data_IF_117234031607
#
_entry.id   IF_117234031607
#
_cell.length_a   1.000
_cell.length_b   1.000
_cell.length_c   1.000
_cell.angle_alpha   90.00
_cell.angle_beta   90.00
_cell.angle_gamma   90.00
#
_symmetry.space_group_name_H-M   'P 1'
#
loop_
_entity.id
_entity.type
_entity.pdbx_description
1 polymer ?
#
# COMPACT_ATOMS: atom_id res chain seq x y z
N UNK A 1 -13.42 8.29 -16.84
CA UNK A 1 -12.48 7.31 -15.97
C UNK A 1 -11.38 8.23 -16.77
N UNK A 2 -10.29 8.24 -15.84
CA UNK A 2 -8.67 8.45 -16.40
C UNK A 2 -8.31 7.22 -16.94
N UNK A 3 -8.04 7.38 -17.95
CA UNK A 3 -7.30 6.07 -18.25
C UNK A 3 -5.90 5.72 -17.31
N UNK A 4 -5.71 5.05 -15.81
CA UNK A 4 -4.96 4.55 -15.20
C UNK A 4 -4.18 3.15 -15.61
N UNK A 5 -3.35 3.64 -15.74
CA UNK A 5 -2.10 2.48 -16.32
C UNK A 5 -2.01 1.74 -15.18
N UNK A 6 -3.03 0.62 -14.97
CA UNK A 6 -2.24 -0.80 -13.58
C UNK A 6 -0.96 -1.17 -13.96
N UNK A 7 -0.13 -1.41 -13.90
CA UNK A 7 1.08 -2.22 -13.52
C UNK A 7 1.16 -3.60 -12.96
N UNK A 8 0.30 -3.93 -12.09
CA UNK A 8 0.48 -5.33 -11.48
C UNK A 8 -1.07 -4.99 -10.58
N UNK A 9 -1.00 -6.61 -10.38
CA UNK A 9 -1.78 -6.71 -9.33
C UNK A 9 -1.50 -7.56 -8.01
N UNK A 10 -1.59 -7.06 -7.07
CA UNK A 10 -1.79 -6.90 -5.68
C UNK A 10 -2.85 -8.12 -4.98
N UNK A 11 -2.99 -9.39 -4.90
CA UNK A 11 -4.02 -10.16 -4.42
C UNK A 11 -5.27 -10.14 -5.55
N UNK A 12 -4.60 -10.16 -6.10
CA UNK A 12 -6.09 -10.11 -7.83
C UNK A 12 -6.30 -8.25 -8.03
N UNK A 13 -6.18 -7.58 -7.22
CA UNK A 13 -6.41 -6.25 -7.06
C UNK A 13 -5.37 -5.40 -8.00
N UNK A 14 -6.33 -4.45 -8.99
CA UNK A 14 -5.37 -3.86 -9.84
C UNK A 14 -4.42 -2.65 -8.90
N UNK A 15 -3.39 -2.85 -9.71
CA UNK A 15 -2.53 -1.18 -8.15
C UNK A 15 -1.99 -0.54 -9.59
N UNK A 16 -1.73 0.64 -9.30
CA UNK A 16 -1.77 1.86 -10.34
C UNK A 16 -0.47 2.51 -10.17
N UNK A 17 -0.41 2.58 -8.40
CA UNK A 17 1.00 3.43 -7.87
C UNK A 17 1.45 2.51 -6.63
N UNK A 18 2.66 2.69 -6.64
CA UNK A 18 3.86 2.36 -5.39
C UNK A 18 4.44 3.53 -5.75
N UNK A 19 4.89 4.37 -4.15
CA UNK A 19 5.85 5.03 -4.24
C UNK A 19 6.16 5.21 -3.23
N UNK A 20 7.54 5.61 -2.97
CA UNK A 20 8.38 6.17 -1.33
C UNK A 20 8.00 7.54 -0.91
N UNK A 21 6.63 7.41 -0.85
CA UNK A 21 6.42 9.16 -0.36
C UNK A 21 4.58 9.25 0.20
N UNK A 22 4.39 9.81 1.13
CA UNK A 22 3.30 9.85 1.80
C UNK A 22 2.59 10.96 0.77
N UNK A 23 1.12 10.45 0.13
CA UNK A 23 0.47 10.84 -0.56
C UNK A 23 -0.26 11.94 0.43
N UNK A 24 -0.68 13.22 0.30
CA UNK A 24 -1.21 13.91 1.29
C UNK A 24 -2.60 13.42 0.68
N UNK A 25 -3.56 13.56 1.98
CA UNK A 25 -5.16 13.14 1.55
C UNK A 25 -6.30 14.16 0.96
N UNK A 26 -5.71 15.24 0.78
CA UNK A 26 -6.49 16.32 0.00
C UNK A 26 -5.89 16.22 -1.99
N UNK A 27 -4.94 15.75 -1.80
CA UNK A 27 -4.34 15.11 -3.29
C UNK A 27 -5.11 13.63 -3.63
N UNK A 28 -5.80 13.00 -2.78
CA UNK A 28 -6.21 11.83 -2.62
C UNK A 28 -7.41 11.53 -3.73
N UNK A 29 -7.53 10.75 -5.11
CA UNK A 29 -9.09 10.98 -5.78
C UNK A 29 -9.62 9.71 -5.08
N UNK A 30 -11.20 10.40 -4.82
CA UNK A 30 -12.21 9.67 -3.94
C UNK A 30 -12.14 8.59 -4.46
N UNK A 31 -12.04 7.89 -6.43
CA UNK A 31 -12.64 6.60 -7.16
C UNK A 31 -11.05 5.58 -6.54
N UNK A 32 -10.08 5.94 -6.03
CA UNK A 32 -9.21 4.96 -5.68
C UNK A 32 -9.16 4.81 -4.37
N UNK A 33 -8.11 3.57 -4.04
CA UNK A 33 -8.03 3.20 -2.69
C UNK A 33 -6.55 3.65 -2.39
N UNK A 34 -6.51 4.06 -1.35
CA UNK A 34 -4.35 4.46 -0.63
C UNK A 34 -4.24 3.80 1.00
N UNK A 35 -3.55 3.01 0.69
CA UNK A 35 -2.89 2.09 1.56
C UNK A 35 -1.80 3.13 2.07
N UNK A 36 -1.29 2.94 3.12
CA UNK A 36 0.60 3.27 3.53
C UNK A 36 1.15 2.07 3.76
N UNK A 37 2.12 1.67 3.76
CA UNK A 37 3.15 0.92 3.74
C UNK A 37 3.93 0.96 4.77
N UNK A 38 4.06 0.09 5.64
CA UNK A 38 4.95 0.11 6.87
C UNK A 38 6.22 -0.22 6.55
N UNK A 39 7.01 -0.12 7.14
CA UNK A 39 8.70 -0.99 7.13
C UNK A 39 8.86 -1.45 8.67
N UNK A 40 9.86 -2.19 8.71
CA UNK A 40 10.08 -3.12 9.82
C UNK A 40 11.13 -2.90 10.14
N UNK A 41 11.72 -2.90 11.18
CA UNK A 41 12.61 -2.62 12.27
C UNK A 41 14.46 -2.34 11.30
N UNK A 42 14.24 -2.52 10.67
CA UNK A 42 15.41 -2.50 9.77
C UNK A 42 15.36 -1.21 8.79
N UNK A 43 13.96 -0.32 9.08
CA UNK A 43 14.02 0.92 8.54
C UNK A 43 14.02 0.48 7.10
N UNK A 44 13.50 -0.19 5.95
CA UNK A 44 13.79 -0.39 4.65
C UNK A 44 12.87 -1.54 4.05
N UNK A 45 12.37 -2.79 4.98
CA UNK A 45 11.79 -3.31 4.31
C UNK A 45 10.37 -3.25 4.47
N UNK A 46 9.47 -3.18 3.14
CA UNK A 46 8.08 -3.24 3.62
C UNK A 46 8.03 -4.41 4.18
N UNK A 47 6.56 -4.34 5.46
CA UNK A 47 6.33 -5.45 5.93
C UNK A 47 4.74 -5.41 6.32
N UNK A 48 3.96 -4.37 6.34
CA UNK A 48 2.70 -4.14 6.27
C UNK A 48 1.91 -3.04 5.37
N UNK A 49 0.51 -3.36 5.37
CA UNK A 49 -0.61 -2.40 4.40
C UNK A 49 -1.48 -2.00 5.57
N UNK A 50 -1.67 -0.78 5.50
CA UNK A 50 -2.41 -0.06 6.58
C UNK A 50 -3.30 1.03 6.02
N UNK A 51 -4.09 1.52 6.47
CA UNK A 51 -4.93 2.93 6.22
C UNK A 51 -4.21 3.95 6.97
N UNK A 52 -3.43 4.23 7.77
CA UNK A 52 -2.59 5.05 8.20
C UNK A 52 -1.35 5.06 9.06
N UNK A 53 -0.66 4.45 8.90
CA UNK A 53 0.77 4.26 9.31
C UNK A 53 1.32 5.88 10.03
N UNK A 54 1.34 5.80 11.64
CA UNK A 54 1.97 6.62 12.40
C UNK A 54 3.40 7.22 12.99
N UNK A 55 3.93 5.66 12.66
CA UNK A 55 5.28 5.49 12.68
C UNK A 55 5.71 4.77 12.08
N UNK A 56 7.47 4.38 11.05
CA UNK A 56 7.83 3.18 10.47
C UNK A 56 6.96 3.52 8.90
N UNK A 57 6.83 4.75 8.54
CA UNK A 57 6.44 4.43 7.40
C UNK A 57 7.45 4.27 6.60
N UNK A 58 7.13 3.34 5.22
CA UNK A 58 7.40 3.09 4.18
C UNK A 58 7.23 4.53 3.03
N UNK A 59 6.01 3.61 2.34
CA UNK A 59 5.32 4.33 1.70
C UNK A 59 3.85 4.28 1.17
N UNK A 60 3.36 4.72 -0.49
CA UNK A 60 1.97 4.14 -0.18
C UNK A 60 1.54 3.34 -1.33
N UNK A 61 0.56 2.88 -1.46
CA UNK A 61 0.28 1.54 -2.73
C UNK A 61 -1.74 2.39 -2.85
N UNK A 62 -1.62 2.18 -4.03
CA UNK A 62 -2.61 2.90 -4.63
C UNK A 62 -3.18 1.79 -5.54
N UNK A 63 -4.54 1.44 -5.33
CA UNK A 63 -5.33 0.66 -6.37
C UNK A 63 -6.70 1.18 -6.77
N UNK A 64 -7.40 0.82 -7.43
CA UNK A 64 -8.41 0.83 -8.50
C UNK A 64 -10.01 0.25 -7.53
N UNK A 65 -9.47 -1.27 -6.39
CA UNK A 65 -10.46 -1.52 -5.98
C UNK A 65 -9.73 -1.99 -4.62
N UNK A 66 -10.93 -2.12 -3.32
CA UNK A 66 -10.25 -2.14 -2.13
C UNK A 66 -9.61 -3.74 -1.84
N UNK A 67 -8.36 -3.72 -1.35
CA UNK A 67 -8.04 -4.71 -0.70
C UNK A 67 -8.64 -5.81 0.33
N UNK A 68 -9.37 -6.94 0.35
CA UNK A 68 -10.74 -7.15 1.04
C UNK A 68 -9.75 -7.92 2.92
N UNK A 69 -8.57 -8.43 2.48
CA UNK A 69 -7.86 -9.00 3.58
C UNK A 69 -7.45 -8.34 4.32
N UNK A 70 -7.43 -7.02 4.54
CA UNK A 70 -7.19 -6.16 5.88
C UNK A 70 -8.14 -6.35 7.15
N UNK A 71 -7.38 -7.21 8.06
CA UNK A 71 -7.67 -7.81 8.81
C UNK A 71 -7.63 -6.90 10.13
N UNK A 72 -9.02 -6.06 10.92
CA UNK A 72 -8.68 -5.61 12.26
C UNK A 72 -8.10 -6.34 13.35
N UNK A 73 -6.90 -5.59 13.92
CA UNK A 73 -6.03 -5.58 14.72
C UNK A 73 -6.72 -5.45 16.00
N UNK A 74 -6.00 -6.02 17.32
CA UNK A 74 -6.28 -5.73 18.67
C UNK A 74 -7.06 -3.90 18.59
N UNK A 75 -5.78 -3.43 18.29
CA UNK A 75 -5.68 -1.95 18.31
C UNK A 75 -7.13 -1.12 17.47
N UNK A 76 -7.50 -1.94 16.20
CA UNK A 76 -8.73 -1.74 15.79
C UNK A 76 -8.02 -0.68 14.29
N UNK A 77 -6.94 -1.24 14.04
CA UNK A 77 -6.56 -0.69 12.63
C UNK A 77 -6.51 -1.67 12.18
N UNK A 78 -7.05 -1.65 10.77
CA UNK A 78 -7.09 -2.85 9.47
C UNK A 78 -5.44 -3.19 9.30
N UNK A 79 -4.14 -3.90 9.24
CA UNK A 79 -3.16 -4.31 8.58
C UNK A 79 -3.36 -5.79 8.09
N UNK A 80 -2.60 -5.34 7.05
CA UNK A 80 -1.99 -6.96 6.34
C UNK A 80 -0.68 -6.76 6.24
N UNK A 81 -0.24 -7.79 6.44
CA UNK A 81 1.58 -8.59 6.95
C UNK A 81 1.67 -8.72 5.58
N UNK A 82 2.58 -8.87 4.81
CA UNK A 82 3.09 -9.01 3.73
C UNK A 82 4.13 -10.41 3.59
N UNK A 83 3.68 -11.20 2.70
CA UNK A 83 4.69 -12.33 1.92
C UNK A 83 5.51 -11.52 1.70
N UNK A 84 6.73 -12.75 1.66
CA UNK A 84 7.96 -12.49 0.66
C UNK A 84 7.91 -12.18 -0.43
N UNK A 85 6.94 -12.54 -1.33
CA UNK A 85 6.26 -12.44 -2.60
C UNK A 85 5.85 -11.17 -2.84
N UNK A 86 4.81 -10.64 -1.66
CA UNK A 86 4.41 -9.02 -1.62
C UNK A 86 5.43 -8.20 -1.68
N UNK A 87 6.46 -7.99 -0.50
CA UNK A 87 7.42 -7.04 -0.25
C UNK A 87 8.40 -7.57 -1.76
N UNK A 88 8.53 -8.33 -2.19
CA UNK A 88 9.39 -8.31 -3.68
C UNK A 88 8.41 -7.64 -5.03
N UNK A 89 6.80 -8.08 -4.66
CA UNK A 89 6.27 -7.42 -5.44
C UNK A 89 6.26 -5.60 -5.54
N UNK A 90 6.60 -4.85 -4.23
CA UNK A 90 6.46 -4.11 -3.85
C UNK A 90 7.76 -3.39 -4.46
N UNK A 91 9.07 -3.91 -4.17
CA UNK A 91 10.30 -3.75 -4.50
C UNK A 91 10.44 -3.65 -5.84
N UNK A 92 9.88 -4.49 -6.75
CA UNK A 92 10.08 -4.75 -8.10
C UNK A 92 9.27 -3.70 -8.74
N UNK A 93 8.11 -3.01 -8.33
CA UNK A 93 7.24 -1.80 -8.99
C UNK A 93 7.09 -0.54 -7.92
N UNK A 94 8.14 -0.02 -7.10
CA UNK A 94 7.95 0.86 -6.70
C UNK A 94 8.60 1.88 -7.52
N UNK A 95 8.18 3.94 -7.65
CA UNK A 95 8.82 4.49 -8.38
C UNK A 95 9.62 5.03 -7.33
N UNK A 96 11.00 5.22 -7.60
CA UNK A 96 12.19 5.57 -7.37
C UNK A 96 12.08 7.25 -7.07
#
# INVERSE_FOLDING_TARGET
>A
MKDLKVFGKFRGVDVVLIIKARLKRDTRDKDLYYYDIRHGDDWTTPVCLERGVMANFYGTMVTLQPIKELHKTDDNFPELFLSKDEIKFIWDNELS
#
